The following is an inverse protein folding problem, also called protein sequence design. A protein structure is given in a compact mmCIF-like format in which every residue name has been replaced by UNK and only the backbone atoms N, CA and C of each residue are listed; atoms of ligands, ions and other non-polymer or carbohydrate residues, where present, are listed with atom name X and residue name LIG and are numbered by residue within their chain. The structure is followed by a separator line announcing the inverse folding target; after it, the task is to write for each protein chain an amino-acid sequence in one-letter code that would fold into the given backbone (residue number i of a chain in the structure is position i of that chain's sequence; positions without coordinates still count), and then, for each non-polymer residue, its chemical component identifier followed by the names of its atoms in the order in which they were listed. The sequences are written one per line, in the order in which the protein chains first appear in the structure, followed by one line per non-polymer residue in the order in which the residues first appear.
data_IF_722670340979
#
_entry.id   IF_722670340979
#
_cell.length_a   1.000
_cell.length_b   1.000
_cell.length_c   1.000
_cell.angle_alpha   90.00
_cell.angle_beta   90.00
_cell.angle_gamma   90.00
#
_symmetry.space_group_name_H-M   'P 1'
#
loop_
_entity.id
_entity.type
_entity.pdbx_description
1 polymer ?
#
# COMPACT_ATOMS: atom_id res chain seq x y z
N UNK A 1 -3.78 19.53 0.01
CA UNK A 1 -5.18 18.52 -0.52
C UNK A 1 -6.25 18.77 -0.22
N UNK A 2 -7.25 18.41 -1.10
CA UNK A 2 -9.03 18.44 -0.81
C UNK A 2 -9.90 17.89 -0.24
N UNK A 3 -10.50 17.96 0.40
CA UNK A 3 -11.66 16.76 1.20
C UNK A 3 -11.96 15.39 0.04
N UNK A 4 -12.02 15.86 -1.11
CA UNK A 4 -12.76 14.75 -2.15
C UNK A 4 -11.41 13.95 -2.11
N UNK A 5 -10.54 14.11 -2.24
CA UNK A 5 -9.16 13.43 -2.65
C UNK A 5 -8.85 12.43 -1.29
N UNK A 6 -9.00 13.03 0.36
CA UNK A 6 -8.95 12.51 1.02
C UNK A 6 -9.92 11.53 1.38
N UNK A 7 -11.54 11.70 1.30
CA UNK A 7 -12.31 10.93 1.00
C UNK A 7 -11.71 9.08 -0.06
N UNK A 8 -11.13 9.90 -1.20
CA UNK A 8 -11.06 8.93 -2.34
C UNK A 8 -9.80 7.62 -1.66
N UNK A 9 -8.74 8.69 -1.10
CA UNK A 9 -7.77 7.58 -0.33
C UNK A 9 -8.23 6.82 0.58
N UNK A 10 -9.26 7.31 1.25
CA UNK A 10 -9.86 6.40 2.67
C UNK A 10 -10.95 5.08 1.58
N UNK A 11 -11.64 5.78 0.79
CA UNK A 11 -12.49 4.25 0.24
C UNK A 11 -11.48 3.41 -0.38
N UNK A 12 -10.21 3.56 -1.03
CA UNK A 12 -9.29 3.05 -1.69
C UNK A 12 -8.51 2.03 -0.46
N UNK A 13 -8.35 2.42 0.21
CA UNK A 13 -7.27 1.85 1.88
C UNK A 13 -8.69 0.59 2.05
N UNK A 14 -9.84 1.08 2.46
CA UNK A 14 -10.89 0.25 2.87
C UNK A 14 -11.24 -0.85 2.36
N UNK A 15 -11.38 -0.17 0.67
CA UNK A 15 -11.79 -1.16 -0.20
C UNK A 15 -10.66 -2.52 -0.51
N UNK A 16 -9.18 -1.91 -0.37
CA UNK A 16 -7.70 -2.92 -0.57
C UNK A 16 -7.82 -3.72 0.60
N UNK A 17 -7.89 -3.40 1.99
CA UNK A 17 -7.78 -3.58 3.36
C UNK A 17 -9.01 -5.12 3.68
N UNK A 18 -10.22 -4.82 3.01
CA UNK A 18 -10.86 -5.58 2.95
C UNK A 18 -10.67 -7.12 1.92
N UNK A 19 -10.43 -6.30 0.91
CA UNK A 19 -9.89 -7.89 -0.38
C UNK A 19 -9.30 -8.90 0.57
N UNK A 20 -7.62 -8.08 1.11
CA UNK A 20 -6.80 -8.78 1.62
C UNK A 20 -6.80 -9.32 2.95
N UNK A 21 -8.55 -9.05 3.78
CA UNK A 21 -8.63 -9.96 4.82
C UNK A 21 -8.06 -8.79 5.88
N UNK A 22 -7.42 -7.70 5.82
CA UNK A 22 -6.48 -7.37 6.44
C UNK A 22 -7.28 -5.88 7.44
N UNK A 23 -6.37 -4.95 7.81
CA UNK A 23 -6.97 -3.65 8.49
C UNK A 23 -5.94 -2.33 8.15
N UNK A 24 -6.57 -1.22 8.03
CA UNK A 24 -6.26 -0.10 7.85
C UNK A 24 -5.30 0.39 9.39
N UNK A 25 -4.39 1.06 8.64
CA UNK A 25 -3.41 1.60 9.96
C UNK A 25 -4.12 3.62 9.97
N UNK A 26 -4.43 3.55 11.06
CA UNK A 26 -5.20 4.87 11.64
C UNK A 26 -4.35 6.42 11.43
N UNK A 27 -4.26 7.11 11.29
CA UNK A 27 -3.69 8.61 11.26
C UNK A 27 -2.22 8.46 10.15
N UNK A 28 -1.89 7.31 9.80
CA UNK A 28 -0.79 6.61 9.02
C UNK A 28 0.15 8.46 8.37
N UNK A 29 -0.48 9.13 7.60
CA UNK A 29 -0.14 10.16 6.59
C UNK A 29 0.13 11.47 7.69
N UNK A 30 -1.02 11.32 9.01
CA UNK A 30 -0.56 12.31 10.32
C UNK A 30 0.90 11.87 11.34
N UNK A 31 0.81 10.78 11.42
CA UNK A 31 1.75 10.24 12.34
C UNK A 31 2.80 10.01 11.86
N UNK A 32 3.23 9.54 10.94
CA UNK A 32 4.62 9.66 9.99
C UNK A 32 5.65 9.98 10.99
N UNK A 33 5.93 11.03 11.42
CA UNK A 33 7.07 11.55 11.88
C UNK A 33 7.59 10.72 13.40
N UNK A 34 6.59 10.00 13.79
CA UNK A 34 6.19 9.53 15.41
C UNK A 34 6.51 8.12 15.74
N UNK A 35 6.95 7.89 14.39
CA UNK A 35 7.35 6.20 14.38
C UNK A 35 6.88 5.42 13.35
N UNK A 36 7.82 4.50 12.83
CA UNK A 36 7.57 3.78 11.79
C UNK A 36 6.39 2.76 11.92
N UNK A 37 6.62 1.97 13.18
CA UNK A 37 4.83 1.73 13.58
C UNK A 37 3.60 2.33 13.15
N UNK A 38 3.61 3.63 12.91
CA UNK A 38 2.43 4.51 12.71
C UNK A 38 2.55 5.01 10.81
N UNK A 39 3.87 4.15 10.32
CA UNK A 39 3.25 4.48 8.56
C UNK A 39 2.95 3.02 8.47
N UNK A 40 2.57 3.46 6.71
CA UNK A 40 2.18 2.57 5.70
C UNK A 40 0.09 2.82 5.79
N UNK A 41 -0.36 2.39 4.99
CA UNK A 41 -1.79 2.76 5.07
C UNK A 41 -2.48 1.12 5.48
N UNK A 42 -2.04 0.07 5.01
CA UNK A 42 -3.03 -0.91 5.78
C UNK A 42 -1.87 -2.04 5.68
N UNK A 43 -2.30 -2.83 6.49
CA UNK A 43 -1.45 -4.14 6.97
C UNK A 43 -2.52 -5.17 6.96
N UNK A 44 -1.64 -6.30 5.96
CA UNK A 44 -2.21 -7.53 5.70
C UNK A 44 -1.38 -8.38 5.10
N UNK A 45 -1.63 -9.84 5.00
CA UNK A 45 -0.61 -10.77 4.70
C UNK A 45 0.32 -10.92 5.19
N UNK A 46 0.70 -10.58 5.94
CA UNK A 46 1.94 -10.32 6.73
C UNK A 46 2.77 -9.48 6.31
N UNK A 47 2.46 -8.20 5.72
CA UNK A 47 3.52 -6.98 5.07
C UNK A 47 2.19 -5.84 5.15
N UNK A 48 3.25 -4.95 5.24
CA UNK A 48 2.57 -3.40 5.44
C UNK A 48 2.38 -2.62 4.06
N UNK A 49 1.45 -2.17 3.71
CA UNK A 49 0.99 -1.70 2.70
C UNK A 49 0.87 -0.22 2.06
N UNK A 50 1.54 0.40 1.20
CA UNK A 50 1.15 1.94 0.88
C UNK A 50 0.33 1.47 -0.42
N UNK A 51 -0.91 2.50 -0.42
CA UNK A 51 -1.99 2.20 -1.16
C UNK A 51 -1.90 3.83 -2.23
N UNK A 52 -1.91 3.54 -3.26
CA UNK A 52 -2.21 4.31 -4.24
C UNK A 52 -2.65 4.15 -5.34
N UNK A 53 -3.97 5.36 -5.73
CA UNK A 53 -4.58 5.42 -6.66
C UNK A 53 -4.22 6.44 -7.39
N UNK A 54 -3.66 5.83 -8.85
CA UNK A 54 -3.39 7.13 -9.90
C UNK A 54 -3.47 6.91 -11.19
N UNK A 55 -3.35 7.90 -12.03
CA UNK A 55 -3.69 7.48 -13.75
C UNK A 55 -2.24 6.64 -14.58
N UNK A 56 -0.99 7.21 -14.25
CA UNK A 56 0.48 6.98 -14.42
C UNK A 56 0.93 7.39 -13.10
N UNK A 57 2.73 6.26 -13.25
CA UNK A 57 3.57 6.70 -12.25
C UNK A 57 4.49 5.73 -12.08
N UNK A 58 5.21 4.73 -13.04
CA UNK A 58 5.82 3.64 -12.68
C UNK A 58 7.22 4.49 -12.01
N UNK A 59 7.75 5.26 -12.58
CA UNK A 59 8.98 6.04 -11.76
C UNK A 59 8.97 6.15 -10.31
N UNK A 60 7.81 6.84 -9.73
CA UNK A 60 7.46 6.83 -8.82
C UNK A 60 7.11 5.65 -7.68
N UNK A 61 6.97 4.18 -8.59
CA UNK A 61 7.16 3.58 -7.51
C UNK A 61 7.99 2.88 -5.87
N UNK A 62 9.53 2.87 -6.72
CA UNK A 62 10.93 3.11 -6.35
C UNK A 62 10.91 3.87 -5.04
N UNK A 63 10.35 5.28 -5.07
CA UNK A 63 10.34 5.97 -3.90
C UNK A 63 9.31 6.02 -3.34
N UNK A 64 8.14 5.12 -3.62
CA UNK A 64 7.46 5.06 -2.64
C UNK A 64 7.72 3.38 -1.58
N UNK A 65 8.34 2.68 -1.63
CA UNK A 65 8.77 1.38 -1.49
C UNK A 65 10.18 1.94 -1.13
N UNK A 66 10.72 2.64 -1.04
CA UNK A 66 12.18 3.36 -0.37
C UNK A 66 11.58 3.91 1.31
N UNK A 67 10.46 3.56 1.41
CA UNK A 67 9.88 4.45 2.98
C UNK A 67 10.23 2.95 3.82
N UNK A 68 10.61 3.10 4.75
CA UNK A 68 11.15 2.39 5.64
C UNK A 68 10.53 1.43 6.18
N UNK A 69 8.88 1.43 6.26
CA UNK A 69 8.09 0.51 6.83
C UNK A 69 6.71 0.17 5.71
N UNK A 70 6.98 0.29 4.76
CA UNK A 70 6.63 0.02 3.40
C UNK A 70 7.52 -1.51 2.67
N UNK A 71 6.67 -2.21 2.75
CA UNK A 71 7.42 -3.39 1.87
C UNK A 71 6.47 -4.01 1.06
N UNK A 72 4.99 -3.32 0.67
CA UNK A 72 4.60 -3.69 -0.21
C UNK A 72 3.97 -2.52 -1.03
N UNK A 73 3.47 -2.47 -2.57
CA UNK A 73 2.45 -1.38 -2.82
C UNK A 73 1.21 -1.95 -3.14
N UNK A 74 0.05 -1.52 -3.35
CA UNK A 74 -0.96 -1.60 -3.67
C UNK A 74 -1.54 -0.62 -4.62
N UNK A 75 -1.17 -0.72 -5.79
CA UNK A 75 -1.38 0.40 -6.94
C UNK A 75 -2.97 0.06 -7.72
N UNK A 76 -3.59 1.36 -7.95
CA UNK A 76 -5.19 0.92 -9.15
C UNK A 76 -5.29 2.59 -9.98
N UNK A 77 -5.39 2.13 -10.96
CA UNK A 77 -5.89 3.18 -11.58
C UNK A 77 -7.30 2.91 -11.59
N UNK A 78 -7.96 4.01 -11.87
CA UNK A 78 -9.75 4.19 -11.63
C UNK A 78 -10.90 3.46 -12.74
N UNK A 79 -11.06 2.87 -12.66
CA UNK A 79 -11.91 1.58 -13.14
C UNK A 79 -11.14 0.26 -13.81
N UNK A 80 -9.92 0.17 -13.38
CA UNK A 80 -8.91 -0.92 -13.21
C UNK A 80 -8.78 -2.07 -12.32
N UNK A 81 -8.28 -3.28 -12.60
CA UNK A 81 -8.20 -4.34 -11.42
C UNK A 81 -6.66 -3.63 -10.39
N UNK A 82 -6.80 -4.04 -9.01
CA UNK A 82 -5.58 -3.89 -8.38
C UNK A 82 -4.76 -4.25 -9.17
N UNK A 83 -3.22 -3.76 -8.51
CA UNK A 83 -1.99 -4.32 -8.81
C UNK A 83 -1.48 -4.53 -7.59
N UNK A 84 -0.50 -5.59 -7.63
CA UNK A 84 0.46 -5.66 -6.01
C UNK A 84 1.84 -5.70 -6.65
N UNK A 85 2.52 -4.69 -5.98
CA UNK A 85 4.07 -3.93 -6.10
C UNK A 85 4.59 -4.58 -5.48
N UNK A 86 5.91 -5.68 -5.08
CA UNK A 86 6.64 -6.08 -4.37
C UNK A 86 8.07 -6.07 -4.53
N UNK A 87 9.19 -5.52 -4.22
CA UNK A 87 10.64 -5.87 -4.57
C UNK A 87 10.58 -7.55 -4.33
N UNK A 88 11.59 -7.99 -5.53
CA UNK A 88 11.69 -9.37 -6.25
C UNK A 88 12.10 -10.06 -4.60
N UNK A 89 13.30 -9.59 -4.59
CA UNK A 89 13.94 -10.29 -3.59
C UNK A 89 12.66 -10.63 -2.55
N UNK A 90 11.95 -9.84 -1.94
CA UNK A 90 11.23 -9.86 -0.65
C UNK A 90 9.94 -11.02 -1.22
N UNK A 91 9.66 -10.91 -2.71
CA UNK A 91 8.85 -11.68 -2.91
C UNK A 91 9.51 -12.92 -2.99
N UNK A 92 10.33 -13.75 -3.11
CA UNK A 92 11.13 -14.94 -3.36
C UNK A 92 11.36 -15.16 -1.65
N UNK A 93 11.09 -14.26 -1.04
CA UNK A 93 11.44 -14.85 0.78
C UNK A 93 10.31 -15.63 0.87
N UNK A 94 8.71 -15.27 0.89
CA UNK A 94 7.55 -15.73 0.72
C UNK A 94 7.47 -17.05 0.01
N UNK A 95 8.45 -16.72 -1.48
CA UNK A 95 7.65 -18.05 -2.59
C UNK A 95 7.76 -19.56 -2.49
N UNK A 96 6.95 -20.41 -2.07
CA UNK A 96 7.61 -21.73 -2.32
C UNK A 96 7.14 -22.10 -4.04
N UNK A 97 8.02 -22.71 -4.73
CA UNK A 97 6.84 -23.13 -6.18
C UNK A 97 6.09 -24.05 -5.62
N UNK A 98 5.34 -24.31 -5.87
CA UNK A 98 4.07 -25.61 -6.06
C UNK A 98 4.84 -27.10 -6.96
N UNK A 99 5.22 -27.65 -6.33
CA UNK A 99 5.97 -29.44 -7.11
C UNK A 99 4.57 -29.25 -8.06
#
# INVERSE_FOLDING_TARGET
MGRSQKQKGYRRESEFAKLIGGRRVALSGALKSLGDELTGDVEGLGLRWEVKARKDGFKTLYGWLEEPAIEALAVKADRKEWLVVIPLDKFLEGWTPNE
#
